data_IF_989240982001
#
_entry.id   IF_989240982001
#
_cell.length_a   1.000
_cell.length_b   1.000
_cell.length_c   1.000
_cell.angle_alpha   90.00
_cell.angle_beta   90.00
_cell.angle_gamma   90.00
#
_symmetry.space_group_name_H-M   'P 1'
#
loop_
_entity.id
_entity.type
_entity.pdbx_description
1 polymer ?
#
# COMPACT_ATOMS: atom_id res chain seq x y z
N UNK A 1 10.91 -0.98 23.12
CA UNK A 1 9.48 -1.40 23.19
C UNK A 1 9.55 -2.58 21.76
N UNK A 2 10.40 -3.71 22.88
CA UNK A 2 9.74 -5.31 22.16
C UNK A 2 9.44 -6.15 23.45
N UNK A 3 8.35 -6.85 23.02
CA UNK A 3 6.87 -6.85 23.81
C UNK A 3 7.60 -7.53 25.21
N UNK A 4 7.38 -6.61 25.65
CA UNK A 4 7.25 -7.99 27.77
C UNK A 4 5.66 -7.36 28.06
N UNK A 5 4.62 -8.35 27.51
CA UNK A 5 3.30 -7.95 28.55
C UNK A 5 3.40 -9.50 29.15
N UNK A 6 4.57 -9.71 30.45
CA UNK A 6 4.03 -9.57 31.97
C UNK A 6 3.28 -11.17 31.71
N UNK A 7 2.54 -12.02 31.05
CA UNK A 7 2.21 -13.30 31.36
C UNK A 7 2.19 -14.48 30.81
N UNK A 8 2.78 -14.48 29.40
CA UNK A 8 2.94 -15.36 28.63
C UNK A 8 4.57 -15.45 28.64
N UNK A 9 5.66 -14.36 28.71
CA UNK A 9 6.92 -14.67 28.16
C UNK A 9 8.26 -14.82 29.30
N UNK A 10 7.94 -14.72 30.46
CA UNK A 10 8.34 -15.16 31.76
C UNK A 10 9.53 -13.66 32.00
N UNK A 11 9.09 -12.90 31.02
CA UNK A 11 10.81 -12.06 30.88
C UNK A 11 11.34 -11.63 30.29
N UNK A 12 11.00 -12.66 29.13
CA UNK A 12 11.33 -13.13 27.57
C UNK A 12 11.59 -11.96 26.57
N UNK A 13 12.01 -11.42 25.23
CA UNK A 13 11.27 -11.04 24.22
C UNK A 13 10.54 -12.50 23.53
N UNK A 14 9.81 -12.19 23.20
CA UNK A 14 8.89 -12.80 22.28
C UNK A 14 8.13 -12.29 21.05
N UNK A 15 8.83 -11.04 20.73
CA UNK A 15 8.29 -10.45 19.49
C UNK A 15 8.35 -11.29 18.11
N UNK A 16 9.70 -12.13 17.97
CA UNK A 16 9.46 -13.13 16.78
C UNK A 16 7.98 -13.65 16.78
N UNK A 17 7.84 -14.54 18.15
CA UNK A 17 6.70 -15.47 18.23
C UNK A 17 5.10 -15.00 17.76
N UNK A 18 5.13 -13.69 18.27
CA UNK A 18 3.88 -12.80 17.90
C UNK A 18 3.62 -13.07 16.30
N UNK A 19 5.00 -12.51 15.97
CA UNK A 19 4.66 -11.96 14.51
C UNK A 19 4.58 -13.33 13.51
N UNK A 20 5.14 -14.14 13.93
CA UNK A 20 5.43 -15.54 13.44
C UNK A 20 4.51 -16.54 13.44
N UNK A 21 3.94 -16.77 14.86
CA UNK A 21 3.00 -17.52 15.32
C UNK A 21 4.01 -18.56 15.87
N UNK A 22 4.86 -18.40 15.61
CA UNK A 22 5.58 -19.86 16.61
C UNK A 22 6.30 -19.71 17.93
N UNK A 23 5.47 -20.04 19.00
CA UNK A 23 5.60 -20.30 19.74
C UNK A 23 6.58 -21.45 20.80
N UNK A 24 7.26 -22.09 19.84
CA UNK A 24 7.82 -23.38 20.04
C UNK A 24 9.32 -23.17 20.57
N UNK A 25 10.49 -23.84 21.14
CA UNK A 25 11.96 -23.41 21.34
C UNK A 25 12.51 -22.48 20.47
N UNK A 26 12.01 -23.37 19.07
CA UNK A 26 12.91 -23.09 17.65
C UNK A 26 12.72 -20.88 17.48
N UNK A 27 11.31 -20.85 18.00
CA UNK A 27 10.20 -19.35 17.11
C UNK A 27 10.64 -18.63 18.57
N UNK A 28 10.87 -19.10 19.88
CA UNK A 28 11.08 -18.36 21.07
C UNK A 28 12.91 -17.81 20.98
N UNK A 29 12.66 -17.16 20.18
CA UNK A 29 14.07 -16.44 19.92
C UNK A 29 14.14 -14.95 19.56
N UNK A 30 14.67 -14.11 20.28
CA UNK A 30 15.14 -12.23 20.20
C UNK A 30 15.40 -11.63 19.01
N UNK A 31 15.90 -12.43 17.69
CA UNK A 31 16.11 -12.31 16.43
C UNK A 31 15.27 -11.53 15.40
N UNK A 32 15.18 -10.61 15.12
CA UNK A 32 13.91 -10.42 13.62
C UNK A 32 14.95 -9.92 12.87
N UNK A 33 15.88 -9.97 12.67
CA UNK A 33 16.83 -8.93 11.66
C UNK A 33 16.27 -9.37 10.30
N UNK A 34 16.29 -11.07 9.85
CA UNK A 34 15.64 -11.32 9.11
C UNK A 34 13.94 -11.25 8.34
N UNK A 35 13.43 -10.18 9.33
CA UNK A 35 11.96 -9.76 9.05
C UNK A 35 12.37 -9.44 7.56
N UNK A 36 10.89 -9.56 6.67
CA UNK A 36 10.45 -8.78 5.51
C UNK A 36 9.83 -7.86 5.71
N UNK A 37 9.48 -6.93 5.07
CA UNK A 37 8.60 -5.76 4.65
C UNK A 37 7.53 -6.11 5.68
N UNK A 38 6.99 -7.29 4.69
CA UNK A 38 5.55 -7.48 5.70
C UNK A 38 5.31 -8.25 6.99
N UNK A 39 6.50 -8.66 7.58
CA UNK A 39 5.98 -9.09 9.15
C UNK A 39 6.75 -7.66 9.76
N UNK A 40 7.72 -6.69 9.47
CA UNK A 40 8.19 -5.68 9.90
C UNK A 40 6.81 -4.56 9.94
N UNK A 41 5.95 -4.32 8.87
CA UNK A 41 4.45 -3.83 9.56
C UNK A 41 3.91 -4.73 10.09
N UNK A 42 3.64 -5.98 10.47
CA UNK A 42 2.51 -6.44 11.40
C UNK A 42 3.52 -5.65 12.40
N UNK A 43 4.58 -6.44 13.17
CA UNK A 43 5.38 -6.01 13.77
C UNK A 43 5.05 -3.91 14.33
N UNK A 44 4.94 -3.26 13.48
CA UNK A 44 4.47 -1.66 13.85
C UNK A 44 3.00 -1.45 13.74
N UNK A 45 2.58 -2.39 13.76
CA UNK A 45 0.79 -2.67 14.12
C UNK A 45 0.84 -3.10 15.76
N UNK A 46 1.46 -4.30 15.91
CA UNK A 46 1.57 -4.14 17.00
C UNK A 46 1.69 -3.93 18.20
N UNK A 47 3.42 -2.83 17.75
CA UNK A 47 3.77 -2.19 18.55
C UNK A 47 2.85 -1.36 19.33
N UNK A 48 1.71 -0.58 18.10
CA UNK A 48 0.85 0.20 17.92
C UNK A 48 -0.42 -0.08 19.38
N UNK A 49 -0.88 -1.51 19.06
CA UNK A 49 -1.90 -1.88 19.73
C UNK A 49 -1.50 -1.92 21.20
N UNK A 50 -0.18 -2.40 21.33
CA UNK A 50 0.17 -2.91 22.66
C UNK A 50 0.59 -1.43 23.24
N UNK A 51 1.21 -0.46 22.85
CA UNK A 51 1.22 0.79 23.63
C UNK A 51 0.19 1.62 24.21
N UNK A 52 -1.59 1.33 23.33
CA UNK A 52 -2.46 2.15 23.35
C UNK A 52 -2.92 0.84 24.84
N UNK A 53 -3.13 -0.19 24.63
CA UNK A 53 -3.63 -1.06 25.05
C UNK A 53 -3.14 -1.49 27.04
N UNK A 54 -2.04 -1.71 27.04
CA UNK A 54 -1.03 -2.02 28.38
C UNK A 54 0.03 -0.59 28.95
N UNK A 55 -0.12 -0.74 29.69
CA UNK A 55 0.27 0.16 30.66
C UNK A 55 2.48 -0.59 30.29
N UNK A 56 3.26 0.90 29.70
CA UNK A 56 4.45 0.31 29.74
C UNK A 56 5.00 0.74 31.12
N UNK A 57 5.96 -0.56 31.25
CA UNK A 57 6.64 -0.56 32.78
C UNK A 57 8.20 -0.77 32.59
N UNK A 58 9.16 -0.57 31.26
CA UNK A 58 10.30 -0.64 31.02
C UNK A 58 10.70 -1.28 29.68
N UNK A 59 12.19 -1.39 29.65
CA UNK A 59 12.73 -1.93 28.57
C UNK A 59 13.61 -3.41 28.96
N UNK A 60 13.41 -4.49 27.81
CA UNK A 60 14.27 -5.54 28.18
C UNK A 60 15.51 -5.04 27.96
N UNK A 61 16.44 -5.59 28.86
CA UNK A 61 18.04 -5.57 28.75
C UNK A 61 18.59 -6.86 27.65
N UNK A 62 18.93 -6.77 26.37
CA UNK A 62 19.57 -7.95 25.63
C UNK A 62 19.84 -7.21 24.17
N UNK A 63 19.57 -8.29 23.10
CA UNK A 63 19.82 -7.42 21.57
C UNK A 63 19.76 -5.96 21.36
N UNK A 64 18.27 -5.33 21.86
CA UNK A 64 18.00 -4.32 21.48
C UNK A 64 18.37 -3.39 22.31
N UNK A 65 18.56 -3.18 23.73
CA UNK A 65 18.89 -2.49 24.89
C UNK A 65 20.22 -2.89 25.18
N UNK A 66 21.35 -1.94 25.65
CA UNK A 66 21.96 -2.42 26.57
C UNK A 66 21.92 -2.60 28.33
N UNK A 67 22.53 -2.44 29.18
CA UNK A 67 22.91 -2.36 30.44
C UNK A 67 22.01 -0.93 31.31
N UNK A 68 22.18 0.32 30.34
CA UNK A 68 21.78 1.41 30.36
C UNK A 68 20.35 1.54 30.08
N UNK A 69 19.79 0.84 29.01
CA UNK A 69 18.71 0.79 28.42
C UNK A 69 18.77 1.99 27.21
N UNK A 70 20.34 1.54 26.51
CA UNK A 70 20.17 2.64 25.39
C UNK A 70 20.22 1.91 24.06
N UNK A 71 19.50 2.58 23.26
CA UNK A 71 19.60 1.45 21.89
C UNK A 71 20.73 0.69 21.51
N UNK A 72 20.73 -0.61 20.98
CA UNK A 72 21.81 -1.26 20.27
C UNK A 72 21.57 -0.80 18.42
N UNK A 73 22.77 -0.63 17.76
CA UNK A 73 23.08 -0.80 17.01
C UNK A 73 21.98 -1.41 15.93
N UNK A 74 21.59 -3.12 16.66
CA UNK A 74 20.35 -3.83 16.37
C UNK A 74 19.44 -3.08 15.87
N UNK A 75 18.83 -2.30 17.12
CA UNK A 75 17.33 -2.10 17.41
C UNK A 75 17.36 -0.64 16.43
N UNK A 76 18.70 0.09 16.00
CA UNK A 76 18.54 1.32 14.80
C UNK A 76 18.32 0.76 13.80
N UNK A 77 18.65 -0.16 13.60
CA UNK A 77 19.04 -1.13 12.08
C UNK A 77 17.68 -1.73 11.95
N UNK A 78 16.52 -2.54 12.70
CA UNK A 78 15.50 -2.88 12.70
C UNK A 78 14.32 -1.32 12.17
N UNK A 79 14.39 -0.47 13.45
CA UNK A 79 14.10 0.68 13.30
C UNK A 79 14.12 1.70 11.91
N UNK A 80 15.18 1.69 11.19
CA UNK A 80 15.13 2.18 10.07
C UNK A 80 14.50 1.26 8.93
N UNK A 81 14.36 0.02 8.77
CA UNK A 81 13.91 -0.98 8.15
C UNK A 81 11.81 -0.69 8.16
N UNK A 82 11.84 -0.64 9.78
CA UNK A 82 10.23 -0.26 9.92
C UNK A 82 10.15 1.24 9.27
N UNK A 83 10.93 2.48 9.55
CA UNK A 83 10.55 3.49 8.80
C UNK A 83 10.61 3.45 7.05
N UNK A 84 11.05 2.88 6.84
CA UNK A 84 11.26 2.30 5.18
C UNK A 84 9.94 1.72 5.05
N UNK A 85 9.65 1.00 5.54
CA UNK A 85 8.05 0.27 5.30
C UNK A 85 7.02 0.95 5.30
N UNK A 86 7.13 1.76 6.28
CA UNK A 86 5.58 2.59 6.81
C UNK A 86 5.77 3.91 5.88
N UNK A 87 7.04 4.20 5.18
CA UNK A 87 7.24 5.26 4.20
C UNK A 87 6.49 5.25 2.86
N UNK A 88 6.65 3.37 2.58
CA UNK A 88 6.71 3.22 1.54
C UNK A 88 5.01 2.53 1.49
N UNK A 89 4.47 2.51 2.74
CA UNK A 89 2.66 2.11 3.09
C UNK A 89 2.19 3.50 2.95
N UNK A 90 2.62 4.56 3.68
CA UNK A 90 1.85 5.70 3.27
C UNK A 90 2.24 6.57 2.26
N UNK A 91 3.32 6.07 1.04
CA UNK A 91 3.86 6.59 -0.63
C UNK A 91 2.33 5.73 -1.13
N UNK A 92 2.29 4.25 -1.12
CA UNK A 92 1.10 3.22 -1.26
C UNK A 92 -0.25 3.78 -1.69
N UNK A 93 -0.48 4.35 -0.43
CA UNK A 93 -1.78 4.52 0.28
C UNK A 93 -1.99 6.36 -0.77
N UNK A 94 -1.48 7.23 -0.97
CA UNK A 94 -1.06 8.17 -1.47
C UNK A 94 -1.20 8.01 -2.71
N UNK A 95 -0.50 6.82 -3.42
CA UNK A 95 -0.84 6.68 -4.79
C UNK A 95 -2.45 6.33 -5.49
N UNK A 96 -2.81 5.35 -4.38
CA UNK A 96 -4.10 5.14 -4.42
C UNK A 96 -5.03 5.67 -4.07
N UNK A 97 -4.95 7.11 -3.69
CA UNK A 97 -5.64 8.11 -3.59
C UNK A 97 -5.57 9.29 -4.86
N UNK A 98 -4.19 9.18 -5.37
CA UNK A 98 -4.56 10.49 -6.55
C UNK A 98 -4.51 9.33 -7.80
N UNK A 99 -4.42 7.54 -7.48
CA UNK A 99 -4.80 6.65 -9.13
C UNK A 99 -5.61 5.69 -8.31
N UNK A 100 -6.99 5.98 -8.00
CA UNK A 100 -7.40 4.86 -7.53
C UNK A 100 -7.69 3.52 -8.74
N UNK A 101 -7.52 2.16 -7.43
CA UNK A 101 -7.44 0.78 -8.50
C UNK A 101 -9.21 0.78 -9.67
N UNK A 102 -8.81 0.22 -10.30
CA UNK A 102 -9.87 0.11 -11.22
C UNK A 102 -10.15 -1.31 -11.02
N UNK A 103 -11.89 -1.44 -11.56
CA UNK A 103 -12.47 -2.93 -11.36
C UNK A 103 -12.03 -3.59 -12.37
N UNK A 104 -12.01 -5.10 -12.89
CA UNK A 104 -11.21 -5.77 -13.63
C UNK A 104 -11.55 -7.19 -13.27
N UNK A 105 -11.97 -7.50 -15.08
CA UNK A 105 -12.70 -8.92 -15.05
C UNK A 105 -12.08 -9.70 -15.82
N UNK A 106 -11.45 -11.12 -15.64
CA UNK A 106 -10.63 -11.79 -17.20
C UNK A 106 -11.90 -12.97 -17.59
N UNK A 107 -11.74 -12.73 -18.83
CA UNK A 107 -12.57 -13.30 -20.30
C UNK A 107 -11.70 -14.70 -20.58
N UNK A 108 -12.10 -15.71 -20.65
CA UNK A 108 -11.42 -17.25 -20.84
C UNK A 108 -12.03 -17.09 -22.36
N UNK A 109 -12.73 -16.75 -22.83
CA UNK A 109 -13.11 -16.46 -24.53
C UNK A 109 -12.95 -15.81 -24.96
N UNK A 110 -12.48 -14.50 -24.45
CA UNK A 110 -11.90 -13.25 -25.13
C UNK A 110 -10.31 -13.28 -25.15
N UNK A 111 -9.80 -14.17 -24.27
CA UNK A 111 -8.82 -13.99 -23.89
C UNK A 111 -7.68 -12.74 -23.37
N UNK A 112 -8.74 -12.03 -22.17
CA UNK A 112 -8.55 -10.33 -22.28
C UNK A 112 -8.82 -10.40 -21.14
N UNK A 113 -8.42 -9.29 -20.36
CA UNK A 113 -9.08 -8.60 -19.23
C UNK A 113 -9.42 -7.58 -19.41
N UNK A 114 -10.86 -7.39 -19.12
CA UNK A 114 -11.65 -6.39 -18.90
C UNK A 114 -11.59 -4.86 -18.19
N UNK A 115 -11.56 -4.10 -17.78
CA UNK A 115 -11.02 -2.86 -16.75
C UNK A 115 -11.80 -2.00 -17.17
N UNK A 116 -12.90 -1.26 -15.97
CA UNK A 116 -13.35 -0.19 -15.87
C UNK A 116 -13.83 0.45 -15.02
N UNK A 117 -13.88 1.92 -14.84
CA UNK A 117 -14.35 2.49 -13.25
C UNK A 117 -15.96 2.18 -13.12
N UNK A 118 -15.79 2.70 -12.04
CA UNK A 118 -17.81 2.97 -11.24
C UNK A 118 -18.13 4.33 -12.17
N UNK A 119 -19.47 3.74 -11.79
CA UNK A 119 -20.12 4.89 -12.78
C UNK A 119 -20.30 6.41 -11.90
N UNK A 120 -19.83 6.35 -11.04
CA UNK A 120 -19.76 7.42 -9.77
C UNK A 120 -18.21 8.01 -9.89
N UNK A 121 -17.29 7.37 -10.92
CA UNK A 121 -16.09 7.80 -11.23
C UNK A 121 -15.78 8.97 -12.78
N UNK A 122 -15.92 10.15 -13.17
CA UNK A 122 -15.19 10.12 -14.42
C UNK A 122 -14.12 10.39 -14.83
N UNK A 123 -13.66 9.19 -15.58
CA UNK A 123 -12.55 9.23 -15.91
C UNK A 123 -12.11 7.95 -16.40
N UNK A 124 -11.15 7.26 -16.98
CA UNK A 124 -10.77 5.65 -18.09
C UNK A 124 -9.54 5.28 -16.68
N UNK A 125 -9.58 4.05 -16.96
CA UNK A 125 -8.66 2.91 -16.91
C UNK A 125 -6.90 2.89 -17.71
N UNK A 126 -5.87 3.26 -16.73
CA UNK A 126 -4.75 3.78 -17.57
C UNK A 126 -3.78 2.15 -16.73
N UNK A 127 -2.77 2.62 -17.70
CA UNK A 127 -1.96 1.39 -16.65
C UNK A 127 -0.83 2.53 -16.42
N UNK A 128 -0.44 2.40 -14.77
CA UNK A 128 0.07 3.05 -13.85
C UNK A 128 1.21 2.00 -13.95
N UNK A 129 2.50 2.81 -13.85
CA UNK A 129 3.99 2.29 -13.89
C UNK A 129 4.62 2.56 -12.50
N UNK A 130 4.70 2.11 -11.57
CA UNK A 130 5.76 2.75 -10.63
C UNK A 130 7.24 1.98 -10.48
N UNK A 131 8.09 2.60 -10.16
CA UNK A 131 9.43 2.23 -9.95
C UNK A 131 9.54 1.00 -8.95
N UNK A 132 10.51 -0.03 -9.16
CA UNK A 132 10.42 -1.64 -7.97
C UNK A 132 9.25 -1.78 -7.75
N UNK A 133 8.22 -1.54 -8.82
CA UNK A 133 6.51 -2.04 -8.46
C UNK A 133 6.31 -2.64 -9.96
N UNK A 134 5.30 -3.74 -9.61
CA UNK A 134 4.50 -4.73 -11.10
C UNK A 134 3.23 -2.91 -11.63
N UNK A 135 3.10 -2.92 -13.05
CA UNK A 135 2.49 -1.97 -13.47
C UNK A 135 0.94 -2.21 -13.04
N UNK A 136 0.09 -1.31 -12.57
CA UNK A 136 -0.59 -1.72 -12.18
C UNK A 136 -1.96 -0.71 -12.71
N UNK A 137 -3.44 -0.88 -12.74
CA UNK A 137 -4.49 -0.27 -12.99
C UNK A 137 -4.48 0.89 -12.22
N UNK A 138 -4.72 1.94 -12.70
CA UNK A 138 -4.97 3.23 -11.97
C UNK A 138 -6.15 4.16 -12.83
N UNK A 139 -6.95 4.82 -11.89
CA UNK A 139 -7.89 5.47 -12.41
C UNK A 139 -7.23 6.90 -12.52
N UNK A 140 -7.63 7.50 -14.23
CA UNK A 140 -7.19 8.49 -14.13
C UNK A 140 -8.29 9.46 -14.39
N UNK A 141 -8.18 10.86 -13.73
CA UNK A 141 -9.39 12.12 -14.07
C UNK A 141 -9.01 12.96 -15.61
N UNK A 142 -9.51 12.82 -16.37
CA UNK A 142 -9.46 13.60 -17.27
C UNK A 142 -9.68 15.07 -16.80
N UNK A 143 -10.65 15.20 -16.38
CA UNK A 143 -11.31 16.74 -16.08
C UNK A 143 -11.81 16.54 -14.41
N UNK A 144 -11.23 17.47 -13.97
CA UNK A 144 -11.61 18.34 -12.83
C UNK A 144 -12.68 19.63 -13.08
N UNK A 145 -14.06 18.87 -13.43
CA UNK A 145 -15.00 20.13 -13.98
C UNK A 145 -15.51 20.61 -12.01
N UNK A 146 -15.06 21.86 -11.86
CA UNK A 146 -15.84 22.65 -10.96
C UNK A 146 -17.16 22.64 -11.56
N UNK A 147 -17.99 21.63 -10.31
CA UNK A 147 -19.65 22.42 -10.90
C UNK A 147 -19.90 23.46 -10.73
N UNK A 148 -18.28 24.87 -10.33
CA UNK A 148 -18.78 26.45 -10.53
C UNK A 148 -17.89 26.97 -10.25
N UNK A 149 -16.61 27.12 -11.09
CA UNK A 149 -15.46 28.02 -11.25
C UNK A 149 -14.80 28.01 -12.69
N UNK A 150 -13.95 29.23 -12.72
CA UNK A 150 -13.16 29.78 -14.40
C UNK A 150 -12.54 28.57 -14.37
N UNK A 151 -12.40 28.58 -15.91
CA UNK A 151 -11.34 27.55 -16.70
C UNK A 151 -10.27 27.40 -16.38
N UNK A 152 -9.23 26.67 -15.41
CA UNK A 152 -8.00 26.20 -16.43
C UNK A 152 -7.72 25.11 -17.02
N UNK A 153 -8.04 25.61 -18.43
CA UNK A 153 -7.79 24.40 -19.64
C UNK A 153 -6.17 23.67 -19.48
N UNK A 154 -6.36 22.46 -18.78
CA UNK A 154 -5.37 21.66 -19.58
C UNK A 154 -6.46 20.69 -20.00
N UNK A 155 -6.11 19.98 -21.26
CA UNK A 155 -6.88 18.65 -21.75
C UNK A 155 -6.61 17.69 -21.53
N UNK A 156 -5.14 17.47 -21.27
CA UNK A 156 -4.31 16.16 -21.12
C UNK A 156 -4.40 15.77 -19.11
N UNK A 157 -5.34 16.34 -18.48
CA UNK A 157 -5.59 16.03 -17.09
C UNK A 157 -4.35 15.50 -16.64
N UNK A 158 -4.14 14.56 -15.75
CA UNK A 158 -3.08 13.65 -15.00
C UNK A 158 -2.08 13.14 -15.95
N UNK A 159 -2.42 13.11 -17.05
CA UNK A 159 -1.49 12.05 -18.26
C UNK A 159 -0.35 12.63 -18.75
N UNK A 160 0.05 13.90 -17.97
CA UNK A 160 1.18 14.33 -17.75
C UNK A 160 2.24 13.18 -16.52
N UNK A 161 1.39 12.52 -16.04
CA UNK A 161 1.92 11.71 -14.90
C UNK A 161 2.64 10.77 -15.75
N UNK A 162 4.69 10.65 -15.48
CA UNK A 162 5.14 9.71 -15.98
C UNK A 162 4.86 8.41 -15.64
N UNK A 163 4.55 8.02 -14.77
CA UNK A 163 4.18 6.65 -14.66
C UNK A 163 2.80 6.03 -15.33
N UNK A 164 2.40 6.97 -16.02
CA UNK A 164 0.72 6.69 -16.04
C UNK A 164 1.00 6.30 -18.19
N UNK A 165 0.23 5.35 -18.19
CA UNK A 165 0.50 4.69 -19.68
C UNK A 165 -1.19 4.42 -20.30
N UNK A 166 -1.55 4.70 -21.35
CA UNK A 166 -2.72 4.03 -22.39
C UNK A 166 -2.54 2.67 -22.61
N UNK A 167 -3.09 2.13 -22.62
CA UNK A 167 -3.33 0.69 -21.97
C UNK A 167 -2.91 0.34 -24.54
N UNK A 168 -2.33 -0.60 -24.36
CA UNK A 168 -2.20 -0.97 -26.01
C UNK A 168 -3.24 -1.54 -26.62
N UNK A 169 -4.29 -0.87 -27.89
CA UNK A 169 -4.97 -1.80 -28.14
C UNK A 169 -6.38 -1.05 -27.55
N UNK A 170 -6.67 -0.28 -26.53
CA UNK A 170 -8.10 0.36 -26.07
C UNK A 170 -8.39 1.63 -27.52
N UNK A 171 -9.71 1.43 -27.76
CA UNK A 171 -10.15 2.44 -29.44
C UNK A 171 -10.27 3.62 -28.55
N UNK A 172 -9.79 4.19 -29.87
CA UNK A 172 -10.09 5.68 -29.36
C UNK A 172 -11.51 6.17 -28.98
N UNK A 173 -12.57 5.81 -28.85
CA UNK A 173 -13.85 6.17 -28.37
C UNK A 173 -13.75 6.10 -26.78
N UNK A 174 -12.60 4.56 -26.13
CA UNK A 174 -12.85 4.23 -25.32
C UNK A 174 -11.67 5.22 -24.08
N UNK A 175 -10.99 6.26 -25.03
CA UNK A 175 -9.81 7.08 -24.12
C UNK A 175 -10.58 7.91 -23.59
N UNK A 176 -11.36 8.23 -23.74
CA UNK A 176 -11.81 9.53 -23.26
C UNK A 176 -13.44 9.34 -22.28
N UNK A 177 -13.30 9.80 -21.66
CA UNK A 177 -14.47 9.96 -20.26
C UNK A 177 -15.51 10.27 -20.50
N UNK A 178 -15.88 11.75 -21.39
CA UNK A 178 -16.54 12.35 -21.61
C UNK A 178 -17.63 11.77 -22.69
N UNK A 179 -17.18 11.48 -23.72
CA UNK A 179 -18.11 10.33 -24.63
C UNK A 179 -18.86 9.46 -24.29
N UNK A 180 -18.82 8.71 -23.41
CA UNK A 180 -19.29 7.55 -22.43
C UNK A 180 -20.25 8.11 -21.37
N UNK A 181 -20.15 9.58 -20.94
CA UNK A 181 -21.47 9.58 -19.67
C UNK A 181 -22.40 10.45 -20.43
N UNK A 182 -21.99 11.02 -21.93
CA UNK A 182 -23.32 12.14 -22.73
C UNK A 182 -23.67 10.94 -23.58
N UNK A 183 -23.55 9.80 -24.21
CA UNK A 183 -24.15 9.24 -24.78
C UNK A 183 -24.63 7.24 -24.88
N UNK A 184 -23.92 7.29 -23.87
CA UNK A 184 -23.97 5.88 -23.31
C UNK A 184 -24.47 5.40 -21.95
N UNK A 185 -24.42 6.65 -20.99
CA UNK A 185 -24.94 6.29 -19.46
C UNK A 185 -23.77 5.06 -19.16
N UNK A 186 -22.85 4.26 -19.78
CA UNK A 186 -22.35 3.42 -19.21
C UNK A 186 -20.38 3.80 -18.69
N UNK A 187 -20.31 3.25 -17.81
CA UNK A 187 -18.83 3.33 -17.49
C UNK A 187 -17.95 2.85 -18.36
N UNK A 188 -16.61 3.77 -18.44
CA UNK A 188 -15.38 3.76 -19.54
C UNK A 188 -14.63 2.18 -19.49
N UNK A 189 -14.34 1.43 -20.18
CA UNK A 189 -13.72 0.52 -19.69
C UNK A 189 -13.03 0.31 -21.21
N UNK A 190 -11.88 -0.62 -21.24
CA UNK A 190 -10.95 -0.93 -21.79
C UNK A 190 -10.69 -2.76 -21.62
N UNK A 191 -10.73 -3.17 -23.06
CA UNK A 191 -10.40 -4.68 -22.80
C UNK A 191 -8.72 -4.53 -23.34
N UNK A 192 -8.33 -5.35 -22.43
CA UNK A 192 -6.27 -5.53 -22.99
C UNK A 192 -6.25 -7.08 -22.75
N UNK A 193 -5.05 -7.40 -23.45
CA UNK A 193 -4.51 -8.86 -23.06
C UNK A 193 -4.59 -9.61 -21.65
#
# INVERSE_FOLDING_TARGET
MLLILTKLSLGRDATRAYITGDFTEAGLIDDVSDFEAASLASLEDWLGFYKEEYKYVGKVVGRYYDQDGQPTKELLSIKEKMNTVQKNKYQDEVDKQTFPPCNSEWSKEKGSKSRWCDRSWVGVPRELHVEGRDPRCGLHQELWTPLSGPRHQKESGDLDHPGLKEYPGCPEFLKRAVFHILERGYSAGCNVP
#
